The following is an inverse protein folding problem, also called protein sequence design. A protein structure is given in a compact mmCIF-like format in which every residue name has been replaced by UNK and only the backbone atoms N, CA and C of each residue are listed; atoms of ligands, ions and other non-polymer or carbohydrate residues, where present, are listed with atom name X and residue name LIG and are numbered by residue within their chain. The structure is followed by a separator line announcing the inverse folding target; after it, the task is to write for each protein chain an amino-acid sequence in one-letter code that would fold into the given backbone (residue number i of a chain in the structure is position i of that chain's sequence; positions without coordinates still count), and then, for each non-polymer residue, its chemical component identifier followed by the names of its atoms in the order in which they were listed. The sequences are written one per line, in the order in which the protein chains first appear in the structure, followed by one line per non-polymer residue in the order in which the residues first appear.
data_IF_417374106426
#
_entry.id   IF_417374106426
#
_cell.length_a   1.000
_cell.length_b   1.000
_cell.length_c   1.000
_cell.angle_alpha   90.00
_cell.angle_beta   90.00
_cell.angle_gamma   90.00
#
_symmetry.space_group_name_H-M   'P 1'
#
loop_
_entity.id
_entity.type
_entity.pdbx_description
1 polymer ?
#
# COMPACT_ATOMS: atom_id res chain seq x y z
N UNK A 1 5.54 -13.19 -42.60
CA UNK A 1 4.55 -14.14 -43.04
C UNK A 1 4.32 -14.78 -41.94
N UNK A 2 3.35 -14.61 -41.56
CA UNK A 2 2.09 -15.53 -40.66
C UNK A 2 0.78 -14.86 -41.25
N UNK A 3 0.02 -15.60 -41.93
CA UNK A 3 -1.11 -15.25 -43.25
C UNK A 3 -2.50 -15.13 -42.05
N UNK A 4 -2.86 -14.06 -42.65
CA UNK A 4 -4.35 -13.86 -42.34
C UNK A 4 -5.44 -14.71 -42.72
N UNK A 5 -5.82 -15.64 -41.91
CA UNK A 5 -7.25 -16.01 -42.18
C UNK A 5 -8.54 -15.36 -41.34
N UNK A 6 -9.09 -14.33 -41.40
CA UNK A 6 -10.13 -13.88 -40.84
C UNK A 6 -11.35 -13.78 -42.68
N UNK A 7 -12.20 -15.15 -42.60
CA UNK A 7 -12.93 -14.67 -43.48
C UNK A 7 -14.29 -14.45 -43.06
N UNK A 8 -14.60 -13.10 -44.00
CA UNK A 8 -15.97 -12.38 -43.74
C UNK A 8 -16.85 -13.70 -44.47
N UNK A 9 -17.89 -13.70 -43.24
CA UNK A 9 -18.97 -14.78 -43.48
C UNK A 9 -19.84 -13.95 -45.11
N UNK A 10 -20.17 -14.40 -45.97
CA UNK A 10 -20.98 -14.70 -47.22
C UNK A 10 -21.95 -15.33 -46.59
N UNK A 11 -22.78 -15.27 -47.00
CA UNK A 11 -24.25 -16.40 -46.97
C UNK A 11 -24.51 -17.37 -47.84
N UNK A 12 -24.62 -18.59 -47.25
CA UNK A 12 -24.78 -19.80 -48.17
C UNK A 12 -25.24 -20.89 -47.02
N UNK A 13 -26.14 -21.36 -47.13
CA UNK A 13 -27.03 -22.14 -46.45
C UNK A 13 -26.70 -23.86 -46.78
N UNK A 14 -26.25 -24.47 -46.57
CA UNK A 14 -26.77 -25.91 -46.48
C UNK A 14 -25.93 -26.85 -45.29
N UNK A 15 -26.64 -27.37 -44.39
CA UNK A 15 -27.06 -28.59 -43.47
C UNK A 15 -25.79 -29.65 -43.55
N UNK A 16 -24.46 -29.57 -43.02
CA UNK A 16 -23.68 -30.72 -42.45
C UNK A 16 -22.41 -30.86 -41.88
N UNK A 17 -22.31 -31.26 -40.54
CA UNK A 17 -21.53 -31.09 -39.73
C UNK A 17 -20.25 -30.29 -39.53
N UNK A 18 -20.09 -29.41 -38.22
CA UNK A 18 -19.08 -28.61 -38.38
C UNK A 18 -18.56 -28.70 -36.93
N UNK A 19 -17.52 -28.65 -36.57
CA UNK A 19 -16.72 -28.62 -35.34
C UNK A 19 -18.02 -27.73 -34.58
N UNK A 20 -17.75 -27.33 -33.36
CA UNK A 20 -18.56 -26.52 -32.64
C UNK A 20 -17.37 -25.12 -32.40
N UNK A 21 -16.97 -24.62 -33.66
CA UNK A 21 -15.99 -23.46 -33.38
C UNK A 21 -17.00 -22.24 -32.95
N UNK A 22 -16.73 -22.17 -31.17
CA UNK A 22 -17.45 -21.27 -31.34
C UNK A 22 -16.33 -19.94 -31.49
N UNK A 23 -17.53 -18.78 -32.31
CA UNK A 23 -17.24 -17.71 -32.88
C UNK A 23 -17.35 -16.52 -32.13
N UNK A 24 -15.41 -16.18 -31.44
CA UNK A 24 -16.25 -14.61 -30.61
C UNK A 24 -17.02 -13.59 -31.50
N UNK A 25 -18.21 -13.50 -30.61
CA UNK A 25 -18.95 -11.91 -30.78
C UNK A 25 -18.40 -11.31 -31.74
N UNK A 26 -18.54 -10.87 -32.70
CA UNK A 26 -18.20 -9.85 -34.10
C UNK A 26 -17.89 -8.41 -33.73
N UNK A 27 -18.63 -8.10 -32.24
CA UNK A 27 -18.10 -6.19 -31.54
C UNK A 27 -16.80 -6.88 -30.60
N UNK A 28 -16.72 -8.35 -30.31
CA UNK A 28 -15.30 -7.93 -29.27
C UNK A 28 -14.29 -8.58 -30.13
N UNK A 29 -14.60 -9.13 -31.42
CA UNK A 29 -13.12 -9.18 -32.70
C UNK A 29 -13.26 -8.01 -33.06
N UNK A 30 -13.79 -7.62 -33.50
CA UNK A 30 -13.79 -5.61 -33.46
C UNK A 30 -12.85 -5.23 -32.75
N UNK A 31 -13.04 -5.16 -31.35
CA UNK A 31 -12.49 -4.58 -30.48
C UNK A 31 -11.22 -5.12 -30.52
N UNK A 32 -11.10 -6.31 -30.02
CA UNK A 32 -9.81 -7.23 -29.93
C UNK A 32 -8.37 -7.20 -31.34
N UNK A 33 -9.40 -6.76 -32.39
CA UNK A 33 -8.52 -6.14 -33.63
C UNK A 33 -7.95 -4.95 -33.65
N UNK A 34 -8.18 -3.84 -32.90
CA UNK A 34 -8.25 -2.75 -32.69
C UNK A 34 -6.65 -2.36 -32.37
N UNK A 35 -6.01 -2.30 -32.82
CA UNK A 35 -4.69 -1.43 -32.22
C UNK A 35 -4.69 -0.30 -31.38
N UNK A 36 -5.46 0.59 -31.31
CA UNK A 36 -5.77 1.64 -31.29
C UNK A 36 -6.19 1.41 -29.60
N UNK A 37 -7.33 0.56 -29.24
CA UNK A 37 -8.08 0.17 -27.76
C UNK A 37 -6.50 -0.24 -27.27
N UNK A 38 -5.84 -1.23 -27.56
CA UNK A 38 -4.69 -2.03 -26.84
C UNK A 38 -3.55 -0.85 -26.97
N UNK A 39 -3.41 -0.10 -27.31
CA UNK A 39 -2.29 1.18 -27.33
C UNK A 39 -3.12 2.03 -25.92
N UNK A 40 -4.65 2.37 -26.04
CA UNK A 40 -4.90 3.09 -25.04
C UNK A 40 -4.96 2.55 -23.54
N UNK A 41 -5.30 1.16 -23.48
CA UNK A 41 -5.05 -0.11 -22.66
C UNK A 41 -3.54 0.01 -22.31
N UNK A 42 -2.03 0.21 -22.98
CA UNK A 42 -1.08 -0.06 -22.41
C UNK A 42 -0.97 1.51 -21.61
N UNK A 43 -2.01 2.96 -22.01
CA UNK A 43 -1.63 3.69 -21.37
C UNK A 43 -2.07 3.94 -20.46
N UNK A 44 -3.08 3.46 -20.13
CA UNK A 44 -4.30 3.19 -18.49
C UNK A 44 -3.04 2.29 -17.55
N UNK A 45 -2.61 1.21 -18.47
CA UNK A 45 -1.93 0.08 -17.26
C UNK A 45 -0.68 0.91 -16.58
N UNK A 46 -0.36 1.89 -17.75
CA UNK A 46 1.24 2.99 -17.09
C UNK A 46 0.47 3.83 -16.01
N UNK A 47 -0.38 4.67 -16.49
CA UNK A 47 -0.82 5.89 -15.58
C UNK A 47 -1.55 5.24 -14.19
N UNK A 48 -2.06 3.85 -14.33
CA UNK A 48 -2.45 3.03 -12.83
C UNK A 48 -1.50 2.47 -12.04
N UNK A 49 -0.35 1.87 -12.38
CA UNK A 49 1.01 1.28 -11.86
C UNK A 49 1.67 1.65 -11.00
N UNK A 50 1.87 3.28 -10.45
CA UNK A 50 2.41 3.62 -9.76
C UNK A 50 1.08 3.79 -8.43
N UNK A 51 0.22 3.75 -9.13
CA UNK A 51 -0.64 3.67 -7.61
C UNK A 51 -1.19 2.38 -7.12
N UNK A 52 -0.85 1.12 -8.03
CA UNK A 52 -1.23 0.35 -7.68
C UNK A 52 0.15 -0.16 -6.22
N UNK A 53 1.20 0.11 -6.92
CA UNK A 53 2.54 -0.13 -5.89
C UNK A 53 2.31 0.84 -4.89
N UNK A 54 2.24 1.72 -4.57
CA UNK A 54 1.53 2.98 -3.05
C UNK A 54 0.94 1.81 -2.49
N UNK A 55 -0.42 1.50 -2.96
CA UNK A 55 -1.33 0.77 -2.95
C UNK A 55 -0.92 -0.58 -1.75
N UNK A 56 0.00 -1.31 -2.34
CA UNK A 56 -0.03 -2.38 -2.23
C UNK A 56 1.11 -2.43 -0.64
N UNK A 57 2.46 -1.19 -0.62
CA UNK A 57 2.97 -0.27 0.36
C UNK A 57 1.79 -0.06 1.31
N UNK A 58 1.10 0.79 1.37
CA UNK A 58 -0.05 1.34 2.38
C UNK A 58 -1.19 0.36 2.60
N UNK A 59 -0.97 -1.16 2.48
CA UNK A 59 -2.15 -2.01 2.74
C UNK A 59 -1.42 -2.95 3.67
N UNK A 60 -0.17 -2.52 3.48
CA UNK A 60 0.76 -3.80 4.64
C UNK A 60 0.73 -3.42 6.12
N UNK A 61 0.94 -4.64 6.43
CA UNK A 61 0.16 -4.40 7.96
C UNK A 61 1.66 -3.29 9.09
N UNK A 62 2.53 -3.38 8.46
CA UNK A 62 3.91 -2.48 8.83
C UNK A 62 3.68 -1.04 8.69
N UNK A 63 2.75 -0.59 7.37
CA UNK A 63 3.19 0.73 6.81
C UNK A 63 2.62 1.97 8.02
N UNK A 64 3.42 2.93 7.98
CA UNK A 64 3.83 3.99 8.40
C UNK A 64 4.01 5.96 7.63
N UNK A 65 3.30 6.46 8.73
CA UNK A 65 2.78 7.78 7.63
C UNK A 65 4.19 7.92 6.66
N UNK A 66 5.07 8.04 7.11
CA UNK A 66 6.39 8.39 6.21
C UNK A 66 6.16 8.03 4.86
N UNK A 67 5.55 6.52 4.78
CA UNK A 67 5.09 6.01 3.25
C UNK A 67 4.23 6.71 2.26
N UNK A 68 3.02 7.05 2.77
CA UNK A 68 1.85 8.00 2.78
C UNK A 68 2.81 9.27 1.84
N UNK A 69 3.67 9.87 2.71
CA UNK A 69 4.31 11.28 2.38
C UNK A 69 5.09 10.70 0.96
N UNK A 70 5.53 9.51 1.14
CA UNK A 70 6.46 9.10 -0.25
C UNK A 70 5.89 8.89 -1.50
N UNK A 71 4.72 8.38 -1.03
CA UNK A 71 3.85 8.03 -2.01
C UNK A 71 3.46 9.43 -2.84
N UNK A 72 2.90 10.64 -1.99
CA UNK A 72 2.58 11.30 -2.42
C UNK A 72 3.56 12.46 -3.51
N UNK A 73 4.94 12.25 -2.57
CA UNK A 73 6.34 12.79 -3.67
C UNK A 73 6.65 12.07 -4.75
N UNK A 74 6.59 10.18 -4.89
CA UNK A 74 6.56 10.00 -5.98
C UNK A 74 5.52 10.43 -7.21
N UNK A 75 3.89 10.46 -6.81
CA UNK A 75 3.04 10.96 -7.62
C UNK A 75 3.43 11.91 -8.27
N UNK A 76 3.69 13.26 -7.44
CA UNK A 76 4.21 14.57 -7.77
C UNK A 76 5.18 14.25 -9.15
N UNK A 77 5.99 13.55 -8.71
CA UNK A 77 7.16 13.16 -9.66
C UNK A 77 7.05 12.51 -11.26
N UNK A 78 5.98 11.47 -11.15
CA UNK A 78 5.56 10.84 -11.78
C UNK A 78 4.83 11.85 -12.98
N UNK A 79 3.83 12.70 -12.34
CA UNK A 79 2.76 13.10 -13.01
C UNK A 79 3.44 14.64 -13.83
N UNK A 80 4.85 15.14 -13.09
CA UNK A 80 5.47 16.16 -13.67
C UNK A 80 6.11 15.99 -14.76
N UNK A 81 6.92 14.67 -14.99
CA UNK A 81 7.52 14.12 -16.37
C UNK A 81 6.29 13.14 -16.76
N UNK A 82 5.12 13.52 -16.85
CA UNK A 82 3.95 12.65 -17.75
C UNK A 82 3.71 13.75 -19.57
N UNK A 83 3.76 13.15 -19.98
CA UNK A 83 3.80 13.73 -21.72
C UNK A 83 2.54 14.70 -21.79
N UNK A 84 1.64 14.14 -21.35
CA UNK A 84 -0.15 14.92 -21.30
C UNK A 84 -0.10 15.86 -20.24
N UNK A 85 0.55 17.26 -20.37
CA UNK A 85 0.02 18.37 -19.90
C UNK A 85 -0.81 18.80 -19.03
N UNK A 86 -2.08 18.31 -20.07
CA UNK A 86 -3.34 19.06 -19.60
C UNK A 86 -4.02 18.06 -18.57
N UNK A 87 -3.71 16.69 -18.60
CA UNK A 87 -4.37 15.54 -17.61
C UNK A 87 -3.26 15.82 -16.82
N UNK A 88 -2.05 15.80 -16.80
CA UNK A 88 -0.81 16.19 -15.73
C UNK A 88 -1.05 16.87 -14.83
N UNK A 89 -1.45 18.44 -15.33
CA UNK A 89 -2.38 19.64 -14.73
C UNK A 89 -3.19 19.71 -13.74
N UNK A 90 -4.00 18.69 -14.05
CA UNK A 90 -5.62 17.93 -13.67
C UNK A 90 -4.99 17.49 -12.57
N UNK A 91 -4.17 16.49 -12.20
CA UNK A 91 -3.99 15.50 -11.40
C UNK A 91 -3.36 15.92 -10.74
N UNK A 92 -2.12 16.67 -10.67
CA UNK A 92 -1.55 17.43 -10.01
C UNK A 92 -2.44 18.73 -9.11
N UNK A 93 -3.56 19.47 -9.67
CA UNK A 93 -4.43 19.80 -9.19
C UNK A 93 -5.23 19.12 -7.87
N UNK A 94 -5.70 17.86 -8.22
CA UNK A 94 -6.33 17.01 -7.05
C UNK A 94 -5.15 16.76 -6.30
N UNK A 95 -4.45 16.07 -6.58
CA UNK A 95 -3.32 15.80 -5.66
C UNK A 95 -3.16 17.24 -4.18
N UNK A 96 -3.27 17.54 -4.87
CA UNK A 96 -2.67 19.72 -3.96
C UNK A 96 -4.06 19.39 -3.39
N UNK A 97 -5.23 19.64 -3.91
CA UNK A 97 -6.57 19.64 -3.18
C UNK A 97 -6.52 18.48 -1.97
N UNK A 98 -6.46 17.83 -1.93
CA UNK A 98 -6.13 16.26 -1.05
C UNK A 98 -5.07 16.74 0.13
N UNK A 99 -4.19 17.02 -0.85
CA UNK A 99 -3.01 17.68 0.38
C UNK A 99 -3.65 18.21 1.62
N UNK A 100 -4.46 19.86 0.89
CA UNK A 100 -4.42 20.71 1.82
C UNK A 100 -5.70 20.12 3.02
N UNK A 101 -6.09 19.21 2.56
CA UNK A 101 -7.33 18.83 3.70
C UNK A 101 -6.27 17.70 4.32
N UNK A 102 -5.66 17.45 4.58
CA UNK A 102 -4.37 16.90 5.32
C UNK A 102 -4.06 17.76 6.49
N UNK A 103 -3.76 16.87 7.54
CA UNK A 103 -2.71 17.59 8.62
C UNK A 103 -1.18 17.49 8.19
N UNK A 104 -0.80 18.49 7.29
CA UNK A 104 0.61 18.30 6.61
C UNK A 104 1.63 18.49 7.63
N UNK A 105 1.37 19.36 8.98
CA UNK A 105 2.85 19.07 9.76
C UNK A 105 2.83 17.60 9.99
N UNK A 106 1.75 16.89 10.14
CA UNK A 106 2.11 15.53 11.21
C UNK A 106 3.05 14.56 10.08
N UNK A 107 2.24 14.60 8.68
CA UNK A 107 3.04 14.08 7.44
C UNK A 107 4.72 14.33 7.67
N UNK A 108 4.85 15.72 7.51
CA UNK A 108 6.02 16.10 7.51
C UNK A 108 6.98 15.95 8.52
N UNK A 109 6.59 15.69 9.46
CA UNK A 109 7.10 15.47 10.77
C UNK A 109 7.61 13.75 10.86
N UNK A 110 6.91 12.80 10.36
CA UNK A 110 7.24 11.65 10.07
C UNK A 110 8.34 11.24 9.32
N UNK A 111 9.06 12.35 8.35
CA UNK A 111 9.87 12.19 7.47
C UNK A 111 11.03 12.43 8.42
N UNK A 112 10.88 13.92 9.20
CA UNK A 112 11.82 14.55 9.94
C UNK A 112 12.11 13.44 10.95
N UNK A 113 11.27 13.10 11.93
CA UNK A 113 11.62 11.78 12.64
C UNK A 113 12.35 10.73 12.09
N UNK A 114 12.02 10.14 10.56
CA UNK A 114 12.55 9.02 10.18
C UNK A 114 14.45 9.04 10.31
N UNK A 115 15.10 7.95 10.87
CA UNK A 115 15.93 7.96 11.20
C UNK A 115 17.34 8.32 10.12
N UNK A 116 16.78 8.05 8.62
CA UNK A 116 17.45 7.30 7.32
C UNK A 116 17.67 9.05 6.58
N UNK A 117 15.89 9.41 6.52
CA UNK A 117 15.31 10.63 5.71
C UNK A 117 15.63 11.89 6.38
N UNK A 118 15.44 12.19 7.02
CA UNK A 118 15.53 13.35 8.45
C UNK A 118 14.78 14.50 7.07
N UNK A 119 15.33 15.59 7.67
CA UNK A 119 15.41 17.09 6.16
C UNK A 119 15.83 16.69 5.08
N UNK A 120 16.47 15.30 4.63
CA UNK A 120 17.40 15.16 3.32
C UNK A 120 16.57 15.11 2.21
N UNK A 121 15.19 15.25 2.31
CA UNK A 121 14.15 14.46 1.48
C UNK A 121 13.20 16.11 0.93
N UNK A 122 13.53 16.65 1.60
CA UNK A 122 12.84 18.12 1.26
C UNK A 122 13.89 19.54 0.66
N UNK A 123 13.18 19.91 0.00
CA UNK A 123 14.25 21.21 -0.88
C UNK A 123 14.42 22.11 0.21
N UNK A 124 15.45 22.77 0.00
CA UNK A 124 15.49 23.97 0.78
C UNK A 124 15.13 24.94 0.83
N UNK A 125 14.56 25.62 0.23
CA UNK A 125 14.25 27.14 -0.03
C UNK A 125 12.37 27.19 0.14
N UNK A 126 11.89 26.34 0.51
CA UNK A 126 10.52 26.32 0.41
C UNK A 126 10.23 27.44 2.41
N UNK A 127 9.91 28.68 1.93
CA UNK A 127 9.28 29.49 3.57
C UNK A 127 8.34 28.38 4.15
N UNK A 128 9.11 28.32 5.25
CA UNK A 128 8.25 27.79 6.40
C UNK A 128 8.80 26.16 6.67
N UNK A 129 9.31 25.57 5.86
CA UNK A 129 9.17 24.28 5.94
C UNK A 129 11.28 24.24 5.85
N UNK A 130 11.83 24.23 7.49
CA UNK A 130 12.84 23.84 8.02
C UNK A 130 12.98 23.38 9.15
N UNK A 131 13.91 22.91 9.73
CA UNK A 131 13.96 22.38 10.97
C UNK A 131 13.57 23.02 12.05
N UNK A 132 13.27 24.31 11.91
CA UNK A 132 13.17 25.21 12.66
C UNK A 132 11.98 25.70 12.94
N UNK A 133 11.05 26.03 11.97
CA UNK A 133 9.65 25.81 11.82
C UNK A 133 8.90 24.61 11.84
N UNK A 134 9.43 23.54 11.75
CA UNK A 134 8.88 22.19 11.98
C UNK A 134 9.23 21.54 13.45
N UNK A 135 10.10 22.11 14.25
CA UNK A 135 9.80 22.01 15.37
C UNK A 135 8.90 22.50 17.13
N UNK A 136 8.40 23.94 15.57
CA UNK A 136 6.97 24.65 16.46
C UNK A 136 6.03 22.92 16.64
N UNK A 137 5.97 22.60 15.66
CA UNK A 137 5.17 21.63 15.65
C UNK A 137 5.52 20.30 16.34
N UNK A 138 6.77 19.83 16.69
CA UNK A 138 7.14 18.90 17.48
C UNK A 138 6.46 19.39 19.21
N UNK A 139 6.72 20.53 18.98
CA UNK A 139 6.16 21.18 20.62
C UNK A 139 4.93 20.89 20.98
N UNK A 140 4.13 21.43 19.42
CA UNK A 140 2.65 21.45 19.57
C UNK A 140 2.05 20.01 20.18
N UNK A 141 2.50 18.81 19.27
CA UNK A 141 1.82 17.84 19.62
C UNK A 141 2.24 16.88 20.32
N UNK A 142 3.36 17.51 21.26
CA UNK A 142 3.86 16.90 22.41
C UNK A 142 3.23 17.46 23.77
N UNK A 143 3.22 18.91 23.68
CA UNK A 143 2.07 19.13 24.52
C UNK A 143 0.68 19.32 24.28
N UNK A 144 -0.14 18.60 23.55
CA UNK A 144 -1.18 18.45 22.80
C UNK A 144 -1.49 16.74 23.11
N UNK A 145 -0.62 15.87 23.34
CA UNK A 145 -0.67 15.10 23.39
C UNK A 145 -0.61 14.26 24.97
N UNK A 146 0.32 15.06 26.03
CA UNK A 146 0.68 14.71 26.96
C UNK A 146 -0.37 15.68 27.95
N UNK A 147 -0.59 16.95 27.22
CA UNK A 147 -1.45 18.45 28.24
C UNK A 147 -0.18 18.82 29.47
N UNK A 148 1.10 18.74 28.68
CA UNK A 148 2.30 19.43 29.77
C UNK A 148 3.00 20.27 28.70
N UNK A 149 3.95 21.09 29.36
CA UNK A 149 4.59 21.86 28.75
C UNK A 149 5.74 20.93 28.47
N UNK A 150 6.56 21.64 27.11
CA UNK A 150 7.66 20.61 27.02
C UNK A 150 8.60 21.27 27.38
N UNK A 151 10.41 20.64 28.15
CA UNK A 151 11.29 21.06 28.70
C UNK A 151 12.45 20.50 27.86
N UNK A 152 12.39 20.00 27.08
CA UNK A 152 13.77 19.37 26.36
C UNK A 152 13.85 18.91 25.11
N UNK A 153 12.24 18.93 24.18
CA UNK A 153 11.65 18.26 22.89
C UNK A 153 13.22 18.92 21.98
N UNK A 154 13.66 20.36 22.06
CA UNK A 154 14.32 20.88 21.32
C UNK A 154 15.32 20.55 21.36
N UNK A 155 16.47 20.44 22.25
CA UNK A 155 17.74 19.96 23.10
C UNK A 155 17.85 18.31 22.40
N UNK A 156 16.79 17.48 22.50
CA UNK A 156 16.66 16.36 22.12
C UNK A 156 16.99 16.19 20.76
N UNK A 157 15.88 17.16 20.00
CA UNK A 157 15.49 17.35 18.41
C UNK A 157 16.80 17.49 18.15
N UNK A 158 17.76 18.54 18.50
CA UNK A 158 18.81 19.59 17.97
C UNK A 158 20.08 17.75 18.16
N UNK A 159 20.24 16.97 19.03
CA UNK A 159 21.01 15.77 19.28
C UNK A 159 20.63 14.80 18.15
N UNK A 160 19.62 14.88 18.13
CA UNK A 160 18.97 13.72 17.05
C UNK A 160 19.37 14.24 15.55
N UNK A 161 19.31 15.61 15.14
CA UNK A 161 19.79 16.49 13.96
C UNK A 161 21.15 16.22 13.94
N UNK A 162 22.19 16.30 15.15
CA UNK A 162 23.18 16.10 15.06
C UNK A 162 24.08 15.11 14.56
N UNK A 163 23.12 13.74 14.89
CA UNK A 163 23.59 12.39 15.16
C UNK A 163 24.30 12.07 16.44
N UNK A 164 24.34 12.96 17.67
CA UNK A 164 24.98 12.19 18.49
C UNK A 164 24.14 11.30 19.31
N UNK A 165 24.72 10.15 19.88
CA UNK A 165 24.53 8.84 20.23
C UNK A 165 23.32 9.29 21.51
N UNK A 166 22.43 8.74 21.21
CA UNK A 166 21.91 7.35 20.44
C UNK A 166 21.21 7.24 19.44
N UNK A 167 21.25 8.78 18.45
CA UNK A 167 20.65 9.30 17.74
C UNK A 167 21.76 9.50 16.11
N UNK A 168 22.89 8.69 15.83
CA UNK A 168 24.11 8.26 15.16
C UNK A 168 23.69 6.60 14.11
N UNK A 169 24.44 7.13 13.00
CA UNK A 169 23.84 6.14 12.13
C UNK A 169 24.05 4.63 12.02
N UNK A 170 25.35 4.45 12.88
CA UNK A 170 25.77 2.94 13.55
C UNK A 170 24.55 2.85 14.50
N UNK A 171 24.10 3.51 15.69
CA UNK A 171 22.91 2.67 16.30
C UNK A 171 21.63 2.71 15.05
N UNK A 172 21.29 3.02 14.58
CA UNK A 172 19.55 3.45 13.73
C UNK A 172 20.23 2.03 13.08
N UNK A 173 20.84 1.66 12.23
CA UNK A 173 21.30 0.86 11.64
C UNK A 173 21.27 -0.86 12.05
N UNK A 174 21.40 -0.79 13.60
CA UNK A 174 21.23 -2.47 14.45
C UNK A 174 19.63 -2.58 14.29
N UNK A 175 18.74 -1.43 14.22
CA UNK A 175 17.13 -2.17 14.07
C UNK A 175 16.81 -2.49 12.53
N UNK A 176 17.27 -2.63 11.95
CA UNK A 176 17.22 -3.53 10.22
C UNK A 176 15.62 -2.52 9.74
N UNK A 177 15.79 -1.19 10.00
CA UNK A 177 14.34 -0.19 9.37
C UNK A 177 13.56 -0.32 10.35
N UNK A 178 13.56 -0.96 11.49
CA UNK A 178 12.92 -1.36 12.48
C UNK A 178 12.46 0.42 13.17
N UNK A 179 11.37 1.28 12.69
CA UNK A 179 11.26 2.76 13.54
C UNK A 179 10.97 2.79 14.98
N UNK A 180 10.30 1.82 14.84
CA UNK A 180 9.32 1.49 16.14
C UNK A 180 10.24 1.21 17.32
N UNK A 181 10.76 -0.12 16.98
CA UNK A 181 12.17 -0.34 18.13
C UNK A 181 13.35 0.33 18.07
N UNK A 182 13.87 1.39 16.96
CA UNK A 182 14.82 2.06 17.24
C UNK A 182 14.25 3.56 18.25
N UNK A 183 12.72 4.23 17.84
CA UNK A 183 12.27 4.79 18.82
C UNK A 183 12.16 4.32 20.44
N UNK A 184 11.74 3.27 20.17
CA UNK A 184 11.36 2.72 21.86
C UNK A 184 12.99 2.28 22.79
N UNK A 185 14.02 2.31 21.70
CA UNK A 185 15.40 2.48 22.45
C UNK A 185 15.13 3.51 23.09
N UNK A 186 15.38 4.79 22.18
CA UNK A 186 15.34 5.71 22.19
C UNK A 186 15.20 6.81 23.62
N UNK A 187 14.11 6.32 24.17
CA UNK A 187 12.79 6.89 25.01
C UNK A 187 13.36 7.14 26.17
N UNK A 188 14.35 6.88 26.66
CA UNK A 188 14.62 6.64 28.32
C UNK A 188 15.87 8.11 27.89
N UNK A 189 16.54 8.11 26.61
CA UNK A 189 17.44 9.40 26.95
C UNK A 189 16.89 10.79 26.21
N UNK A 190 15.64 10.43 25.58
CA UNK A 190 14.91 11.53 24.68
C UNK A 190 13.03 11.29 24.73
N UNK A 191 12.87 11.96 26.16
CA UNK A 191 11.60 11.64 26.78
C UNK A 191 10.35 11.70 26.09
N UNK A 192 10.53 13.17 25.72
CA UNK A 192 9.61 14.14 24.84
C UNK A 192 10.11 13.63 23.20
N UNK A 193 10.92 13.82 22.87
CA UNK A 193 11.42 13.68 21.58
C UNK A 193 10.47 12.09 20.62
N UNK A 194 11.12 11.32 21.70
CA UNK A 194 11.01 10.01 21.59
C UNK A 194 9.65 9.07 21.65
N UNK A 195 8.53 10.01 22.50
CA UNK A 195 7.16 9.95 22.64
C UNK A 195 6.26 10.37 21.42
N UNK A 196 7.08 11.28 21.25
CA UNK A 196 6.16 11.98 19.84
C UNK A 196 6.42 11.31 19.11
N UNK A 197 7.95 10.81 18.17
CA UNK A 197 7.96 9.70 17.01
C UNK A 197 7.06 8.83 17.58
N UNK A 198 7.33 8.11 18.64
CA UNK A 198 6.74 6.54 19.00
C UNK A 198 5.15 6.61 18.40
N UNK A 199 4.13 7.60 18.91
CA UNK A 199 2.64 8.09 18.38
C UNK A 199 2.95 8.73 17.03
N UNK A 200 3.47 9.20 16.04
CA UNK A 200 3.33 9.39 14.97
C UNK A 200 3.62 8.24 14.30
N UNK A 201 4.29 7.55 14.36
CA UNK A 201 4.68 5.81 14.10
C UNK A 201 3.55 5.11 14.50
N UNK A 202 3.08 5.47 15.70
CA UNK A 202 1.65 4.14 15.76
C UNK A 202 0.69 4.42 15.46
N UNK A 203 0.43 5.54 14.32
CA UNK A 203 -0.40 6.07 13.42
C UNK A 203 -0.49 4.82 12.12
N UNK A 204 -2.28 4.53 12.62
CA UNK A 204 -2.65 3.36 11.57
C UNK A 204 -3.07 3.71 10.08
N UNK A 205 -2.24 3.65 9.15
CA UNK A 205 -2.42 4.14 8.14
C UNK A 205 -3.92 3.45 6.97
N UNK A 206 -3.71 2.45 6.96
CA UNK A 206 -5.02 1.54 6.50
C UNK A 206 -5.76 1.03 7.74
N UNK A 207 -6.82 1.11 7.14
CA UNK A 207 -8.16 0.23 7.55
C UNK A 207 -8.12 -1.31 7.45
N UNK A 208 -7.58 -1.59 6.31
CA UNK A 208 -7.03 -3.24 5.73
C UNK A 208 -7.10 -4.58 7.10
N UNK A 209 -6.52 -3.96 8.09
CA UNK A 209 -6.28 -4.91 9.02
C UNK A 209 -7.92 -5.13 10.12
N UNK A 210 -8.47 -3.46 10.09
CA UNK A 210 -10.32 -4.00 10.28
C UNK A 210 -10.16 -4.18 9.38
N UNK A 211 -10.72 -4.29 8.13
CA UNK A 211 -11.79 -4.68 7.26
C UNK A 211 -11.47 -6.11 6.94
N UNK A 212 -10.07 -6.83 7.40
CA UNK A 212 -9.72 -8.13 7.08
C UNK A 212 -10.71 -8.85 8.59
N UNK A 213 -10.71 -7.99 9.85
CA UNK A 213 -11.31 -8.42 10.84
C UNK A 213 -12.69 -8.43 10.64
N UNK A 214 -13.00 -7.31 9.93
CA UNK A 214 -14.59 -7.35 9.81
C UNK A 214 -15.29 -8.36 8.99
N UNK A 215 -14.45 -8.81 7.87
CA UNK A 215 -14.78 -9.65 6.91
C UNK A 215 -14.57 -11.06 6.97
N UNK A 216 -13.80 -11.17 8.17
CA UNK A 216 -13.57 -12.39 9.22
C UNK A 216 -15.30 -12.57 10.09
N UNK A 217 -15.42 -11.58 10.56
CA UNK A 217 -16.68 -11.52 11.33
C UNK A 217 -18.17 -11.41 10.50
N UNK A 218 -17.93 -11.35 9.14
CA UNK A 218 -19.22 -11.35 8.16
C UNK A 218 -19.16 -12.54 7.48
N UNK A 219 -18.12 -13.97 7.87
CA UNK A 219 -18.14 -15.13 7.62
C UNK A 219 -18.93 -15.67 8.95
N UNK A 220 -18.56 -15.20 9.87
CA UNK A 220 -19.55 -16.07 11.19
C UNK A 220 -20.60 -15.52 11.46
N UNK A 221 -21.21 -13.98 11.22
CA UNK A 221 -22.32 -13.34 10.55
C UNK A 221 -22.84 -13.08 9.24
N UNK A 222 -23.31 -14.23 9.12
CA UNK A 222 -24.08 -14.54 7.90
C UNK A 222 -25.77 -14.16 7.53
N UNK A 223 -26.54 -13.53 6.58
CA UNK A 223 -27.90 -13.12 7.22
C UNK A 223 -28.75 -14.60 7.51
N UNK A 224 -28.16 -15.63 6.73
CA UNK A 224 -29.05 -16.44 6.92
C UNK A 224 -28.76 -17.63 8.09
N UNK A 225 -27.31 -17.56 9.21
CA UNK A 225 -27.00 -18.41 9.54
C UNK A 225 -26.07 -17.66 10.96
N UNK A 226 -26.93 -17.08 11.77
CA UNK A 226 -25.79 -17.16 13.27
C UNK A 226 -26.31 -15.66 14.12
N UNK A 227 -27.07 -15.55 15.37
CA UNK A 227 -27.53 -15.12 16.11
C UNK A 227 -26.47 -14.74 17.26
N UNK A 228 -25.30 -15.13 17.03
CA UNK A 228 -23.94 -14.66 18.02
C UNK A 228 -24.24 -13.19 18.38
N UNK A 229 -23.70 -13.29 19.67
CA UNK A 229 -23.66 -11.97 20.10
C UNK A 229 -22.23 -11.02 19.72
N UNK A 230 -22.34 -10.01 18.99
CA UNK A 230 -21.03 -9.13 18.66
C UNK A 230 -19.92 -9.82 19.60
N UNK A 231 -20.09 -9.31 20.45
CA UNK A 231 -18.53 -9.74 21.45
C UNK A 231 -18.24 -10.95 21.04
N UNK A 232 -19.04 -12.35 20.81
CA UNK A 232 -18.80 -13.54 20.69
C UNK A 232 -18.09 -13.68 19.80
N UNK A 233 -18.98 -13.04 18.58
CA UNK A 233 -17.92 -12.98 17.47
C UNK A 233 -16.91 -12.33 17.61
N UNK A 234 -16.69 -10.91 17.80
CA UNK A 234 -15.20 -10.86 18.07
C UNK A 234 -14.12 -11.32 18.21
N UNK A 235 -14.35 -12.09 19.20
CA UNK A 235 -13.55 -13.12 20.26
C UNK A 235 -13.36 -14.49 19.31
N UNK A 236 -13.96 -14.37 18.17
CA UNK A 236 -13.78 -15.93 17.95
C UNK A 236 -12.99 -15.37 16.87
N UNK A 237 -13.23 -14.16 16.01
CA UNK A 237 -12.57 -13.38 14.64
C UNK A 237 -11.26 -13.17 15.09
N UNK A 238 -10.81 -12.35 16.64
CA UNK A 238 -9.58 -12.44 16.72
C UNK A 238 -8.74 -13.67 17.05
N UNK A 239 -9.35 -14.94 17.74
CA UNK A 239 -8.68 -15.85 18.04
C UNK A 239 -8.41 -16.85 16.63
N UNK A 240 -9.26 -16.37 15.26
CA UNK A 240 -8.72 -17.34 13.81
C UNK A 240 -8.17 -16.26 13.88
N UNK A 241 -7.90 -15.16 13.93
CA UNK A 241 -7.01 -14.12 13.56
C UNK A 241 -5.30 -14.72 13.70
N UNK A 242 -5.91 -15.48 15.46
CA UNK A 242 -4.39 -15.66 16.32
C UNK A 242 -3.77 -16.76 15.80
N UNK A 243 -4.93 -17.52 15.63
CA UNK A 243 -4.16 -19.16 15.12
C UNK A 243 -3.62 -18.73 13.52
N UNK A 244 -4.61 -18.51 12.51
CA UNK A 244 -4.13 -17.93 11.15
C UNK A 244 -2.44 -17.57 11.06
N UNK A 245 -2.08 -16.40 12.13
CA UNK A 245 -0.92 -15.99 11.84
C UNK A 245 0.21 -16.34 12.75
N UNK A 246 -0.28 -17.60 13.34
CA UNK A 246 0.79 -18.44 14.24
C UNK A 246 1.12 -19.66 12.72
N UNK A 247 0.25 -20.04 12.30
CA UNK A 247 0.36 -20.89 10.86
C UNK A 247 1.23 -20.66 9.79
N UNK A 248 0.75 -18.76 9.72
CA UNK A 248 1.84 -18.17 8.39
C UNK A 248 3.21 -18.16 8.81
N UNK A 249 3.21 -17.88 9.79
CA UNK A 249 4.71 -17.66 10.69
C UNK A 249 5.22 -19.09 10.69
N UNK A 250 4.89 -20.25 11.27
CA UNK A 250 5.37 -21.60 10.94
C UNK A 250 5.53 -22.06 9.52
N UNK A 251 4.95 -21.54 8.45
CA UNK A 251 4.86 -21.71 7.27
C UNK A 251 6.23 -20.86 6.84
N UNK A 252 6.15 -20.02 6.61
CA UNK A 252 7.40 -19.03 6.53
C UNK A 252 9.03 -19.49 7.36
N UNK A 253 8.60 -20.07 8.33
CA UNK A 253 10.01 -20.57 9.48
C UNK A 253 10.34 -22.00 8.31
N UNK A 254 9.40 -22.94 7.86
CA UNK A 254 9.50 -23.98 7.07
C UNK A 254 10.33 -23.66 5.62
N UNK A 255 9.64 -22.48 4.96
CA UNK A 255 10.13 -22.11 3.65
C UNK A 255 11.91 -21.45 3.92
N UNK A 256 11.65 -21.22 5.13
CA UNK A 256 13.44 -20.58 5.56
C UNK A 256 14.39 -21.72 5.46
N UNK A 257 13.98 -22.78 6.36
CA UNK A 257 14.48 -23.54 6.48
C UNK A 257 14.66 -25.13 5.36
N UNK A 258 13.96 -24.53 4.94
CA UNK A 258 13.78 -25.65 3.32
C UNK A 258 15.25 -24.73 1.99
N UNK A 259 14.99 -23.39 2.45
CA UNK A 259 15.80 -22.56 1.47
C UNK A 259 17.12 -22.81 2.12
N UNK A 260 17.92 -22.59 3.41
CA UNK A 260 18.98 -23.15 4.13
C UNK A 260 19.09 -24.29 4.14
N UNK A 261 18.65 -25.32 3.65
CA UNK A 261 19.08 -26.82 3.53
C UNK A 261 19.64 -26.80 1.88
N UNK A 262 19.07 -26.11 0.84
CA UNK A 262 19.44 -25.82 -0.26
C UNK A 262 20.57 -25.25 -0.55
N UNK A 263 20.86 -24.17 0.14
CA UNK A 263 22.45 -23.60 -0.04
C UNK A 263 23.49 -24.02 0.83
N UNK A 264 23.12 -25.19 1.10
CA UNK A 264 25.00 -25.73 2.15
C UNK A 264 24.90 -26.43 1.13
N UNK A 265 26.41 -26.10 -0.04
CA UNK A 265 27.33 -26.37 0.05
C UNK A 265 27.34 -27.88 -0.26
N UNK A 266 27.48 -29.23 -0.48
CA UNK A 266 28.03 -29.97 -0.41
C UNK A 266 29.41 -30.34 0.62
N UNK A 267 30.17 -30.71 1.59
CA UNK A 267 31.50 -30.44 2.32
C UNK A 267 32.43 -31.02 1.07
N UNK A 268 33.54 -30.11 0.36
CA UNK A 268 34.74 -30.89 0.03
C UNK A 268 35.69 -31.16 0.55
N UNK A 269 34.77 -33.02 0.01
CA UNK A 269 35.88 -34.10 0.55
C UNK A 269 36.87 -34.00 0.24
N UNK A 270 38.02 -34.19 0.52
CA UNK A 270 39.63 -33.58 0.04
C UNK A 270 39.85 -35.26 -0.87
N UNK A 271 39.87 -35.15 -2.29
CA UNK A 271 40.04 -36.43 -2.86
C UNK A 271 41.37 -37.01 -2.56
N UNK A 272 41.16 -38.38 -1.92
CA UNK A 272 42.56 -39.18 -1.53
C UNK A 272 42.09 -40.29 -2.72
N UNK A 273 42.86 -40.28 -3.77
CA UNK A 273 43.28 -40.77 -4.93
C UNK A 273 44.42 -41.85 -4.51
N UNK A 274 43.66 -43.20 -3.56
CA UNK A 274 44.33 -44.23 -4.30
C UNK A 274 43.55 -44.72 -5.37
N UNK A 275 44.71 -45.47 -6.19
CA UNK A 275 44.80 -46.41 -7.05
C UNK A 275 44.10 -47.65 -7.00
N UNK A 276 43.20 -48.34 -7.19
CA UNK A 276 43.18 -49.10 -7.94
C UNK A 276 41.71 -50.03 -8.86
N UNK A 277 41.75 -49.73 -10.49
CA UNK A 277 40.97 -50.47 -11.01
C UNK A 277 39.67 -51.45 -10.41
N UNK A 278 38.32 -51.49 -11.02
CA UNK A 278 38.19 -52.24 -11.81
C UNK A 278 36.80 -51.55 -11.94
N UNK A 279 35.86 -52.04 -13.46
CA UNK A 279 34.70 -52.54 -14.05
C UNK A 279 33.81 -51.13 -14.14
N UNK A 280 33.82 -50.85 -15.66
CA UNK A 280 32.00 -50.86 -16.18
C UNK A 280 31.15 -50.06 -16.10
N UNK A 281 30.80 -49.22 -16.70
CA UNK A 281 29.13 -48.84 -16.76
C UNK A 281 28.85 -49.97 -17.21
N UNK A 282 27.48 -50.21 -16.66
CA UNK A 282 26.43 -49.80 -17.64
C UNK A 282 24.60 -50.35 -16.82
N UNK A 283 24.09 -49.45 -17.55
CA UNK A 283 22.77 -49.68 -16.85
C UNK A 283 21.78 -49.89 -15.98
N UNK A 284 21.07 -48.40 -14.74
CA UNK A 284 19.68 -48.16 -15.66
C UNK A 284 19.24 -47.39 -14.45
N UNK A 285 18.38 -46.69 -14.75
CA UNK A 285 17.36 -46.24 -15.54
C UNK A 285 16.42 -44.98 -15.53
N UNK A 286 16.57 -44.09 -16.24
CA UNK A 286 15.52 -43.33 -16.32
C UNK A 286 13.78 -43.24 -15.30
N UNK A 287 13.89 -42.57 -14.61
CA UNK A 287 12.34 -42.29 -13.91
C UNK A 287 12.06 -40.68 -13.90
N UNK A 288 11.64 -39.73 -14.79
CA UNK A 288 11.47 -38.38 -14.13
C UNK A 288 10.18 -38.11 -13.12
N UNK A 289 11.10 -37.32 -11.94
CA UNK A 289 10.55 -36.98 -10.58
C UNK A 289 9.22 -35.97 -11.28
N UNK A 290 7.92 -36.34 -11.10
CA UNK A 290 6.87 -35.90 -11.57
C UNK A 290 6.55 -34.79 -10.41
N UNK A 291 6.92 -33.47 -10.90
CA UNK A 291 6.86 -32.78 -10.00
C UNK A 291 5.33 -32.24 -10.16
N UNK A 292 4.71 -32.86 -9.40
CA UNK A 292 3.07 -32.13 -9.25
C UNK A 292 3.46 -30.97 -8.50
N UNK A 293 2.74 -29.71 -9.33
CA UNK A 293 2.85 -28.65 -8.88
C UNK A 293 1.18 -28.77 -8.38
N UNK A 294 0.93 -28.62 -6.90
CA UNK A 294 0.06 -28.58 -6.65
C UNK A 294 -0.30 -26.91 -6.47
N UNK A 295 -1.00 -26.22 -7.53
CA UNK A 295 -1.50 -24.89 -7.45
C UNK A 295 -2.75 -25.36 -6.83
N UNK A 296 -2.97 -25.24 -5.44
CA UNK A 296 -3.93 -25.16 -4.72
C UNK A 296 -4.26 -23.44 -5.36
N UNK A 297 -5.61 -24.19 -6.26
CA UNK A 297 -6.73 -23.23 -6.61
C UNK A 297 -7.40 -22.78 -5.28
N UNK A 298 -7.73 -21.50 -5.45
CA UNK A 298 -8.42 -20.39 -4.65
C UNK A 298 -9.57 -20.67 -5.48
N UNK A 299 -10.71 -21.40 -4.76
CA UNK A 299 -11.70 -22.60 -5.60
C UNK A 299 -12.35 -22.09 -3.84
N UNK A 300 -13.23 -20.80 -3.87
CA UNK A 300 -14.72 -20.46 -3.33
C UNK A 300 -15.72 -21.03 -4.41
N UNK A 301 -15.79 -21.98 -4.46
CA UNK A 301 -16.94 -22.64 -5.29
C UNK A 301 -18.25 -22.05 -4.55
N UNK A 302 -19.30 -20.77 -5.02
CA UNK A 302 -20.57 -20.31 -4.78
C UNK A 302 -21.32 -21.29 -5.69
N UNK A 303 -21.60 -22.17 -4.81
CA UNK A 303 -22.86 -23.14 -5.00
C UNK A 303 -24.05 -22.62 -4.25
N UNK A 304 -24.76 -21.79 -5.34
CA UNK A 304 -26.58 -21.93 -5.69
C UNK A 304 -26.76 -21.56 -6.55
N UNK A 305 -26.81 -22.67 -7.13
CA UNK A 305 -27.55 -23.25 -8.30
C UNK A 305 -28.16 -22.07 -9.66
N UNK A 306 -28.00 -22.62 -10.84
CA UNK A 306 -28.39 -22.68 -12.72
C UNK A 306 -29.90 -22.10 -12.61
N UNK A 307 -29.99 -20.74 -13.19
CA UNK A 307 -31.04 -21.20 -14.40
C UNK A 307 -29.96 -20.66 -15.80
N UNK A 308 -30.03 -20.80 -16.79
CA UNK A 308 -30.84 -20.67 -18.84
C UNK A 308 -29.68 -19.90 -18.65
N UNK A 309 -28.70 -20.32 -19.86
CA UNK A 309 -27.46 -19.88 -21.12
C UNK A 309 -28.37 -19.10 -21.89
N UNK A 310 -28.42 -17.68 -21.76
CA UNK A 310 -28.24 -16.37 -22.81
C UNK A 310 -27.95 -14.74 -22.57
N UNK A 311 -27.89 -14.59 -21.14
CA UNK A 311 -27.71 -13.09 -21.16
C UNK A 311 -26.07 -13.47 -19.89
N UNK A 312 -25.01 -13.47 -20.57
CA UNK A 312 -23.83 -12.84 -19.85
C UNK A 312 -23.39 -12.02 -20.15
N UNK A 313 -23.30 -11.61 -21.43
CA UNK A 313 -22.57 -10.29 -22.14
C UNK A 313 -23.81 -9.60 -21.75
N UNK A 314 -24.80 -9.18 -21.50
CA UNK A 314 -26.06 -7.62 -21.01
C UNK A 314 -25.78 -7.81 -19.15
N UNK A 315 -25.05 -8.88 -18.78
CA UNK A 315 -25.09 -8.57 -17.58
C UNK A 315 -23.77 -8.13 -16.80
N UNK A 316 -23.04 -8.49 -17.58
CA UNK A 316 -21.60 -8.07 -17.32
C UNK A 316 -21.33 -7.12 -17.74
N UNK A 317 -21.64 -6.30 -18.62
CA UNK A 317 -21.78 -4.75 -19.33
C UNK A 317 -22.88 -3.75 -18.23
N UNK A 318 -23.82 -4.37 -18.19
CA UNK A 318 -24.63 -3.81 -17.00
C UNK A 318 -23.62 -3.68 -15.74
N UNK A 319 -22.91 -4.82 -15.43
CA UNK A 319 -21.79 -4.51 -14.12
C UNK A 319 -20.63 -3.74 -14.30
N UNK A 320 -20.11 -3.32 -15.48
CA UNK A 320 -19.59 -2.13 -15.96
C UNK A 320 -20.02 -0.87 -16.09
N UNK A 321 -21.28 -0.64 -16.25
CA UNK A 321 -21.86 0.62 -16.64
C UNK A 321 -22.16 0.71 -15.00
N UNK A 322 -22.81 0.04 -14.09
CA UNK A 322 -23.10 0.76 -12.66
C UNK A 322 -21.98 0.67 -11.97
N UNK A 323 -20.66 -0.23 -12.36
CA UNK A 323 -19.59 0.22 -11.75
C UNK A 323 -19.11 1.98 -11.87
N UNK A 324 -19.17 2.35 -12.91
CA UNK A 324 -18.61 3.45 -13.64
C UNK A 324 -19.48 4.36 -12.91
N UNK A 325 -20.62 4.33 -13.18
CA UNK A 325 -21.79 5.25 -12.59
C UNK A 325 -21.56 5.37 -11.17
N UNK A 326 -21.06 4.31 -10.50
CA UNK A 326 -20.78 4.16 -8.61
C UNK A 326 -19.59 5.34 -8.37
N UNK A 327 -18.45 4.82 -9.70
CA UNK A 327 -17.52 5.48 -9.32
C UNK A 327 -17.59 7.29 -9.66
N UNK A 328 -18.42 7.46 -10.85
CA UNK A 328 -18.65 8.92 -11.10
C UNK A 328 -19.45 9.60 -10.00
N UNK A 329 -20.42 8.79 -9.37
CA UNK A 329 -21.17 8.99 -7.70
C UNK A 329 -20.27 9.45 -7.08
N UNK A 330 -19.10 8.47 -6.51
CA UNK A 330 -18.42 8.37 -5.54
C UNK A 330 -17.36 9.93 -5.77
N UNK A 331 -17.05 10.50 -6.98
CA UNK A 331 -16.43 11.53 -7.44
C UNK A 331 -16.83 12.85 -7.10
N UNK A 332 -18.60 12.64 -7.62
CA UNK A 332 -19.01 13.83 -6.83
C UNK A 332 -19.84 13.88 -5.82
N UNK A 333 -19.86 12.83 -5.18
CA UNK A 333 -19.68 13.08 -3.90
C UNK A 333 -18.57 13.17 -2.32
N UNK A 334 -17.21 13.15 -3.35
CA UNK A 334 -16.12 13.67 -2.92
C UNK A 334 -15.75 15.54 -3.02
N UNK A 335 -16.10 15.75 -4.24
CA UNK A 335 -16.90 16.80 -5.05
C UNK A 335 -17.71 18.01 -3.95
N UNK A 336 -18.69 17.31 -3.17
CA UNK A 336 -19.73 17.24 -2.16
C UNK A 336 -18.91 17.89 -1.02
N UNK A 337 -18.92 16.87 -0.70
CA UNK A 337 -17.61 16.67 0.36
C UNK A 337 -16.60 17.92 0.56
N UNK A 338 -15.78 18.36 -0.34
CA UNK A 338 -14.68 19.18 -0.37
C UNK A 338 -15.58 20.54 -0.37
N UNK A 339 -17.03 20.70 -0.99
CA UNK A 339 -17.81 21.88 -0.63
C UNK A 339 -17.94 22.03 0.87
N UNK A 340 -18.33 21.04 1.29
CA UNK A 340 -19.10 21.09 2.65
C UNK A 340 -17.77 21.12 3.55
N UNK A 341 -16.58 20.81 3.19
CA UNK A 341 -15.65 20.95 4.51
C UNK A 341 -15.00 22.06 4.59
N UNK A 342 -15.36 22.86 3.60
CA UNK A 342 -15.26 24.98 3.67
C UNK A 342 -16.57 25.16 4.51
N UNK A 343 -17.76 24.82 4.84
CA UNK A 343 -19.37 25.34 5.19
C UNK A 343 -19.18 25.13 6.52
N UNK A 344 -18.48 23.28 7.13
CA UNK A 344 -18.69 23.13 8.79
C UNK A 344 -17.51 22.84 9.16
N UNK A 345 -17.24 24.41 9.35
CA UNK A 345 -16.05 24.68 10.41
C UNK A 345 -17.11 24.97 11.52
N UNK A 346 -18.60 24.72 11.75
CA UNK A 346 -18.76 24.61 12.97
C UNK A 346 -19.21 22.77 13.88
N UNK A 347 -17.70 23.32 14.90
CA UNK A 347 -17.74 22.57 15.62
C UNK A 347 -18.67 21.64 16.50
N UNK A 348 -18.56 20.34 16.30
CA UNK A 348 -19.58 19.67 16.85
C UNK A 348 -18.99 19.99 18.31
N UNK A 349 -20.07 20.80 19.28
CA UNK A 349 -20.06 21.49 20.51
C UNK A 349 -19.35 20.61 21.88
N UNK A 350 -19.17 19.41 21.51
CA UNK A 350 -18.95 18.82 22.50
C UNK A 350 -17.65 17.79 22.51
N UNK A 351 -16.39 18.69 21.70
CA UNK A 351 -15.16 18.14 21.91
C UNK A 351 -14.89 19.26 23.33
N UNK A 352 -14.54 18.59 24.63
CA UNK A 352 -14.16 19.13 25.75
C UNK A 352 -12.78 19.94 25.25
N UNK A 353 -12.69 21.44 24.58
CA UNK A 353 -11.71 22.05 24.19
C UNK A 353 -10.65 21.87 25.34
N UNK A 354 -9.89 21.62 25.92
CA UNK A 354 -8.95 20.99 25.98
C UNK A 354 -8.11 22.27 26.69
N UNK A 355 -8.72 22.63 27.79
CA UNK A 355 -8.14 24.36 28.53
C UNK A 355 -6.31 25.08 28.16
N UNK A 356 -5.78 23.82 28.01
CA UNK A 356 -4.33 23.97 27.94
C UNK A 356 -4.06 24.56 26.48
N UNK A 357 -4.96 24.18 25.42
CA UNK A 357 -4.82 24.48 24.24
C UNK A 357 -5.56 25.36 23.53
N UNK A 358 -6.31 25.91 24.48
CA UNK A 358 -7.53 27.88 23.68
C UNK A 358 -6.18 28.72 23.27
N UNK A 359 -5.38 28.57 23.50
CA UNK A 359 -4.47 29.95 23.37
C UNK A 359 -3.78 29.45 22.05
N UNK A 360 -4.00 28.50 21.50
CA UNK A 360 -2.94 28.25 20.21
C UNK A 360 -3.40 27.67 19.13
N UNK A 361 -3.63 27.97 18.03
CA UNK A 361 -3.58 27.52 16.75
C UNK A 361 -3.72 26.14 16.79
N UNK A 362 -4.76 25.54 15.98
CA UNK A 362 -4.43 24.29 15.60
C UNK A 362 -3.93 24.41 14.67
N UNK A 363 -3.23 23.20 13.93
CA UNK A 363 -2.24 23.50 12.79
C UNK A 363 -2.99 23.10 11.44
N UNK A 364 -4.34 22.71 11.25
CA UNK A 364 -5.30 22.91 10.14
C UNK A 364 -5.81 24.26 9.65
N UNK A 365 -5.74 24.84 11.08
CA UNK A 365 -6.12 26.16 10.74
C UNK A 365 -4.95 27.65 10.33
N UNK A 366 -3.74 27.05 11.19
CA UNK A 366 -2.66 27.87 11.17
C UNK A 366 -1.88 28.17 9.32
N UNK A 367 -1.61 28.77 8.57
CA UNK A 367 -1.47 29.33 7.25
C UNK A 367 0.00 29.06 7.42
N UNK A 368 1.13 29.35 8.38
CA UNK A 368 2.10 28.68 8.37
C UNK A 368 2.83 27.05 8.20
N UNK A 369 1.67 26.31 8.63
CA UNK A 369 1.17 24.67 8.90
C UNK A 369 1.04 24.04 7.28
N UNK A 370 0.56 24.98 6.35
CA UNK A 370 0.34 24.71 4.83
C UNK A 370 1.12 24.85 3.72
N UNK A 371 1.96 24.10 3.23
CA UNK A 371 2.72 23.95 1.98
C UNK A 371 2.42 23.63 0.85
N UNK A 372 2.50 23.96 -0.34
CA UNK A 372 2.05 23.39 -1.50
C UNK A 372 3.01 21.77 -1.84
N UNK A 373 2.33 20.81 -2.05
CA UNK A 373 3.02 19.73 -2.25
C UNK A 373 3.72 19.64 -3.60
N UNK A 374 3.38 20.56 -4.61
CA UNK A 374 4.32 20.69 -6.38
C UNK A 374 5.39 20.72 -5.49
N UNK A 375 5.73 21.39 -4.03
CA UNK A 375 7.32 22.16 -3.85
C UNK A 375 8.05 21.42 -3.02
N UNK A 376 7.19 20.54 -1.91
CA UNK A 376 7.81 20.03 -1.15
C UNK A 376 9.39 19.07 -1.30
N UNK A 377 8.98 18.56 -2.37
CA UNK A 377 10.22 17.19 -2.38
C UNK A 377 11.15 17.72 -3.38
N UNK A 378 12.21 16.65 -2.94
CA UNK A 378 13.95 16.77 -4.19
C UNK A 378 13.17 16.37 -5.22
N UNK A 379 13.99 16.57 -6.36
CA UNK A 379 13.96 16.73 -7.98
C UNK A 379 13.59 14.99 -8.24
N UNK A 380 15.53 15.00 -7.65
CA UNK A 380 15.62 13.26 -7.35
C UNK A 380 15.45 12.42 -6.10
N UNK A 381 13.77 12.62 -6.07
CA UNK A 381 13.71 11.59 -4.77
C UNK A 381 13.33 10.20 -5.71
N UNK A 382 13.91 9.20 -4.47
CA UNK A 382 13.99 7.83 -5.09
C UNK A 382 12.39 7.44 -5.40
N UNK A 383 12.02 6.45 -5.93
CA UNK A 383 10.86 5.53 -5.89
C UNK A 383 10.92 4.90 -4.32
N UNK A 384 9.03 4.83 -3.86
CA UNK A 384 9.40 3.61 -2.89
C UNK A 384 9.77 2.33 -2.66
N UNK A 385 10.64 2.09 -2.02
CA UNK A 385 10.96 1.00 -1.69
C UNK A 385 9.93 -0.40 -1.91
N UNK A 386 10.28 -1.05 -2.68
CA UNK A 386 10.40 -2.62 -2.61
C UNK A 386 10.79 -3.65 -1.78
#
# INVERSE_FOLDING_TARGET
TLGSKFESSEQSTSHQSSDNILYLPNNISSILLDETWWQSLSELVKILKPYCIILDILQYDKARLHEVLHGFGYFIKFWKDYDDIELSEKILDRLQTRWQSWEQPLLLLSWLLHPKYKMSKFKDNIPNLNHVYLSKWLIYYYEAWTKTISKSILREYENFRRGIYPFDEQTSNQFEDDILKYWGFVVPLAKELGYVAQRIFGICINAASVERLWSNMGFLHTKRRNRLNYEKTLKMSKLRAAISYKHRVDEVKTIQQQKMKENIAEPIVPIIINSNDNTNLENQEKNPINLEIQKENSNTQDDDSDEEGENNEFQVSLNWNNLINTWGQLLLQEKEAELSAVTDLHCDDDIDIDEFLLNRTHPALDNEAKWNIRDIFIDNLDAPFF
#
